data_IF_718509275617
#
_entry.id   IF_718509275617
#
_cell.length_a   1.000
_cell.length_b   1.000
_cell.length_c   1.000
_cell.angle_alpha   90.00
_cell.angle_beta   90.00
_cell.angle_gamma   90.00
#
_symmetry.space_group_name_H-M   'P 1'
#
loop_
_entity.id
_entity.type
_entity.pdbx_description
1 polymer ?
#
# COMPACT_ATOMS: atom_id res chain seq x y z
N UNK A 1 9.24 -3.47 -3.22
CA UNK A 1 7.99 -2.97 -4.33
C UNK A 1 7.95 -3.44 -5.49
N UNK A 2 8.94 -4.28 -6.58
CA UNK A 2 8.87 -4.72 -7.68
C UNK A 2 7.44 -5.50 -7.81
N UNK A 3 6.99 -6.10 -7.10
CA UNK A 3 6.07 -7.04 -7.32
C UNK A 3 4.67 -5.79 -6.77
N UNK A 4 4.14 -5.40 -6.70
CA UNK A 4 3.43 -4.31 -6.45
C UNK A 4 3.50 -3.58 -8.03
N UNK A 5 4.20 -3.26 -8.65
CA UNK A 5 4.24 -2.43 -9.75
C UNK A 5 3.81 -4.11 -10.79
N UNK A 6 4.26 -5.33 -10.78
CA UNK A 6 4.14 -6.08 -11.48
C UNK A 6 2.43 -5.98 -11.01
N UNK A 7 1.87 -6.71 -10.35
CA UNK A 7 0.44 -7.17 -9.99
C UNK A 7 -0.50 -5.62 -10.20
N UNK A 8 -0.07 -4.28 -10.30
CA UNK A 8 -0.55 -2.76 -10.82
C UNK A 8 -0.85 -3.15 -12.64
N UNK A 9 0.34 -3.25 -12.74
CA UNK A 9 0.65 -3.87 -14.12
C UNK A 9 -0.42 -4.94 -14.78
N UNK A 10 -0.75 -5.71 -14.32
CA UNK A 10 -1.83 -6.95 -14.73
C UNK A 10 -2.95 -5.73 -14.55
N UNK A 11 -3.60 -5.32 -13.32
CA UNK A 11 -4.61 -4.74 -12.93
C UNK A 11 -5.34 -5.93 -12.25
N UNK A 12 -4.69 -6.24 -11.01
CA UNK A 12 -5.17 -7.38 -10.04
C UNK A 12 -5.55 -6.80 -8.78
N UNK A 13 -4.23 -5.52 -9.10
CA UNK A 13 -3.92 -4.85 -7.72
C UNK A 13 -5.37 -3.55 -7.23
N UNK A 14 -5.65 -3.96 -5.79
CA UNK A 14 -6.85 -3.06 -5.70
C UNK A 14 -7.22 -1.58 -4.78
N UNK A 15 -5.61 -2.20 -3.54
CA UNK A 15 -5.03 -1.35 -2.84
C UNK A 15 -3.26 -1.42 -2.40
N UNK A 16 -2.94 -0.36 -2.33
CA UNK A 16 -1.75 -0.91 -2.34
C UNK A 16 -1.27 0.18 -0.46
N UNK A 17 -0.93 -0.17 0.13
CA UNK A 17 -0.25 0.32 1.37
C UNK A 17 1.34 1.09 1.08
N UNK A 18 1.98 1.82 1.71
CA UNK A 18 3.14 2.39 1.10
C UNK A 18 3.37 2.72 2.37
N UNK A 19 4.67 1.61 3.17
CA UNK A 19 5.67 2.66 4.10
C UNK A 19 5.80 4.68 3.90
N UNK A 20 5.83 5.41 5.04
CA UNK A 20 6.05 6.58 5.22
C UNK A 20 7.54 6.79 4.89
N UNK A 21 8.21 6.11 5.84
CA UNK A 21 9.91 5.97 5.83
C UNK A 21 10.30 5.71 4.50
N UNK A 22 9.77 5.62 4.00
CA UNK A 22 10.63 4.86 2.15
C UNK A 22 11.04 5.89 1.66
N UNK A 23 11.85 5.54 1.42
CA UNK A 23 13.20 6.88 0.33
C UNK A 23 12.21 7.33 -0.84
N UNK A 24 12.31 8.85 -1.37
CA UNK A 24 11.32 9.24 -2.22
C UNK A 24 11.53 8.85 -3.45
N UNK A 25 13.09 8.23 -3.78
CA UNK A 25 13.31 7.86 -5.24
C UNK A 25 12.70 6.67 -5.27
N UNK A 26 12.38 5.75 -4.05
CA UNK A 26 11.28 4.45 -4.07
C UNK A 26 10.29 4.69 -4.51
N UNK A 27 9.56 5.69 -4.16
CA UNK A 27 8.24 6.07 -4.36
C UNK A 27 7.92 6.50 -5.72
N UNK A 28 8.74 6.98 -6.07
CA UNK A 28 8.57 8.03 -7.79
C UNK A 28 8.70 7.09 -8.24
N UNK A 29 9.13 5.61 -7.96
CA UNK A 29 8.89 4.62 -9.34
C UNK A 29 7.80 4.09 -9.29
N UNK A 30 6.56 4.26 -8.28
CA UNK A 30 5.85 3.03 -7.88
C UNK A 30 4.14 4.14 -7.62
N UNK A 31 4.47 5.28 -7.21
CA UNK A 31 3.07 6.36 -6.83
C UNK A 31 2.54 6.52 -8.24
N UNK A 32 3.70 7.11 -8.98
CA UNK A 32 3.32 7.52 -10.33
C UNK A 32 2.21 6.45 -10.99
N UNK A 33 2.43 5.42 -11.02
CA UNK A 33 1.69 3.92 -11.66
C UNK A 33 0.81 3.49 -10.86
N UNK A 34 0.85 3.67 -9.89
CA UNK A 34 -0.61 3.08 -9.09
C UNK A 34 -1.56 4.34 -9.51
N UNK A 35 -1.33 5.74 -9.29
CA UNK A 35 -2.12 6.98 -9.92
C UNK A 35 -3.03 6.87 -11.21
N UNK A 36 -1.53 6.18 -11.86
CA UNK A 36 -2.43 6.28 -13.30
C UNK A 36 -3.56 5.00 -13.68
N UNK A 37 -2.82 4.37 -12.86
CA UNK A 37 -4.07 2.83 -12.57
C UNK A 37 -5.21 3.30 -11.61
N UNK A 38 -5.61 4.17 -11.33
CA UNK A 38 -6.62 4.42 -10.00
C UNK A 38 -6.82 3.82 -9.25
N UNK A 39 -5.65 3.18 -8.63
CA UNK A 39 -5.59 2.62 -7.31
C UNK A 39 -5.12 2.95 -6.18
N UNK A 40 -5.80 3.14 -5.11
CA UNK A 40 -5.96 3.64 -4.15
C UNK A 40 -4.33 3.54 -3.29
N UNK A 41 -3.96 4.21 -2.30
CA UNK A 41 -2.55 4.38 -1.72
C UNK A 41 -3.12 4.90 -0.77
N UNK A 42 -2.42 3.81 0.38
CA UNK A 42 -2.53 4.49 2.03
C UNK A 42 -1.38 4.61 2.28
N UNK A 43 -0.57 5.76 3.03
CA UNK A 43 0.71 5.84 3.23
C UNK A 43 0.07 6.03 4.76
N UNK A 44 0.75 5.30 5.90
CA UNK A 44 0.92 4.86 6.94
C UNK A 44 2.35 4.55 8.02
N UNK A 45 2.08 3.34 8.15
CA UNK A 45 3.13 2.41 8.65
C UNK A 45 4.65 3.01 7.90
N UNK A 46 5.87 2.74 9.11
CA UNK A 46 7.21 2.41 8.37
C UNK A 46 7.17 1.49 8.10
N UNK A 47 8.64 0.70 7.64
CA UNK A 47 8.64 -0.52 6.60
C UNK A 47 9.02 -1.31 7.86
N UNK A 48 8.79 -1.37 8.79
CA UNK A 48 9.74 -2.03 9.55
C UNK A 48 8.43 -2.88 10.03
N UNK A 49 7.10 -1.90 10.32
CA UNK A 49 5.44 -2.28 10.79
C UNK A 49 4.93 -2.30 10.39
N UNK A 50 5.02 -2.05 8.74
CA UNK A 50 4.54 -3.14 7.87
C UNK A 50 5.40 -4.23 7.36
N UNK A 51 6.54 -4.52 7.55
CA UNK A 51 7.11 -6.15 7.54
C UNK A 51 6.12 -6.83 8.80
N UNK A 52 6.29 -6.50 10.03
CA UNK A 52 5.73 -6.95 11.21
C UNK A 52 4.66 -7.51 11.35
N UNK A 53 3.67 -6.29 10.84
CA UNK A 53 1.86 -7.02 9.81
C UNK A 53 1.77 -7.83 9.19
N UNK A 54 2.59 -8.00 8.32
CA UNK A 54 2.84 -9.02 7.10
C UNK A 54 3.67 -10.60 7.78
N UNK A 55 4.56 -10.57 8.70
CA UNK A 55 4.78 -11.48 9.11
C UNK A 55 6.44 -11.43 8.81
N UNK A 56 6.92 -10.28 8.37
CA UNK A 56 8.44 -10.09 7.77
C UNK A 56 8.92 -8.89 8.83
N UNK A 57 10.21 -8.72 8.55
CA UNK A 57 11.05 -8.25 9.02
C UNK A 57 11.14 -6.52 8.69
N UNK A 58 10.31 -6.62 7.26
CA UNK A 58 10.05 -5.33 6.79
C UNK A 58 9.62 -5.88 5.40
N UNK A 59 8.42 -4.81 5.18
CA UNK A 59 8.05 -4.43 3.78
C UNK A 59 7.80 -2.81 3.33
N UNK A 60 8.24 -2.29 2.63
CA UNK A 60 8.04 -0.81 2.03
C UNK A 60 6.57 -0.88 1.14
N UNK A 61 6.44 -1.70 0.59
CA UNK A 61 4.96 -1.33 0.37
C UNK A 61 4.24 -2.81 -0.08
N UNK A 62 3.04 -3.24 0.19
CA UNK A 62 1.90 -4.09 -0.03
C UNK A 62 0.96 -3.96 -1.01
N UNK A 63 0.72 -4.97 -1.62
CA UNK A 63 -0.63 -4.66 -2.41
C UNK A 63 -1.63 -5.61 -2.13
N UNK A 64 -2.96 -5.65 -2.45
CA UNK A 64 -3.86 -6.51 -1.72
C UNK A 64 -4.52 -6.26 -2.90
N UNK A 65 -4.96 -8.00 -3.55
CA UNK A 65 -5.76 -8.04 -4.72
C UNK A 65 -6.90 -8.43 -4.53
N UNK A 66 -7.03 -8.83 -3.35
CA UNK A 66 -8.48 -9.45 -2.71
C UNK A 66 -9.43 -7.68 -2.68
N UNK A 67 -10.24 -8.29 -2.87
CA UNK A 67 -11.72 -6.68 -2.81
C UNK A 67 -12.28 -6.84 -1.68
N UNK A 68 -12.31 -7.67 -0.95
CA UNK A 68 -13.12 -7.75 0.45
C UNK A 68 -11.93 -7.26 1.41
N UNK A 69 -10.68 -7.71 1.23
CA UNK A 69 -9.65 -7.17 2.15
C UNK A 69 -9.63 -5.95 2.29
N UNK A 70 -9.44 -5.39 0.71
CA UNK A 70 -9.34 -3.95 0.06
C UNK A 70 -10.41 -3.27 0.96
N UNK A 71 -11.45 -3.72 0.71
CA UNK A 71 -12.40 -2.68 1.16
C UNK A 71 -12.39 -2.32 2.81
N UNK A 72 -12.27 -3.68 3.40
CA UNK A 72 -11.66 -3.73 5.10
C UNK A 72 -10.89 -2.67 5.16
N UNK A 73 -9.53 -2.60 4.56
CA UNK A 73 -8.24 -2.31 5.16
C UNK A 73 -8.58 -0.48 4.94
N UNK A 74 -9.93 -0.15 3.87
CA UNK A 74 -10.10 1.03 3.37
C UNK A 74 -11.02 1.39 4.32
N UNK A 75 -12.06 0.74 4.71
CA UNK A 75 -12.44 1.36 6.34
C UNK A 75 -11.87 2.08 7.52
N UNK A 76 -10.94 0.85 7.71
CA UNK A 76 -10.05 1.12 8.69
C UNK A 76 -9.39 2.24 8.82
N UNK A 77 -8.28 2.30 7.14
CA UNK A 77 -7.64 3.51 7.39
C UNK A 77 -8.58 4.62 7.23
N UNK A 78 -9.90 4.91 6.69
CA UNK A 78 -10.66 6.33 6.82
C UNK A 78 -10.92 6.74 8.48
N UNK A 79 -10.70 5.91 8.98
CA UNK A 79 -11.58 5.73 10.56
C UNK A 79 -10.38 6.68 11.38
N UNK A 80 -9.58 6.33 11.28
CA UNK A 80 -8.16 7.06 11.41
C UNK A 80 -8.51 8.37 11.60
N UNK A 81 -9.13 9.23 10.51
CA UNK A 81 -9.84 10.73 10.81
C UNK A 81 -10.39 10.73 11.75
N UNK A 82 -11.48 10.11 12.40
CA UNK A 82 -12.35 10.18 13.40
C UNK A 82 -11.97 9.84 14.88
N UNK A 83 -11.28 9.92 15.26
CA UNK A 83 -11.36 9.94 16.88
C UNK A 83 -11.00 11.14 17.38
N UNK A 84 -12.30 12.08 18.07
CA UNK A 84 -12.54 13.13 18.60
C UNK A 84 -12.04 12.61 20.29
#
# INVERSE_FOLDING_TARGET
MEQVRVEAKKGTLKLAVVAHDVSRHSRDKVIPLLKAKGIDIIEVLSADELGAACGRDQTAALGITDAGLARGVRAIGLDTGRSE
#
